data_IF_106690001573
#
_entry.id   IF_106690001573
#
_cell.length_a   1.000
_cell.length_b   1.000
_cell.length_c   1.000
_cell.angle_alpha   90.00
_cell.angle_beta   90.00
_cell.angle_gamma   90.00
#
_symmetry.space_group_name_H-M   'P 1'
#
loop_
_entity.id
_entity.type
_entity.pdbx_description
1 polymer ?
#
# COMPACT_ATOMS: atom_id res chain seq x y z
N UNK A 1 3.19 -9.37 -13.13
CA UNK A 1 1.70 -9.82 -13.67
C UNK A 1 1.18 -8.18 -13.37
N UNK A 2 -0.17 -7.96 -13.99
CA UNK A 2 -0.51 -6.80 -13.93
C UNK A 2 -1.04 -6.02 -12.25
N UNK A 3 -1.13 -7.30 -11.75
CA UNK A 3 -1.60 -7.03 -10.31
C UNK A 3 -0.37 -6.27 -9.80
N UNK A 4 0.98 -6.72 -10.07
CA UNK A 4 2.10 -6.16 -9.08
C UNK A 4 1.99 -4.78 -9.35
N UNK A 5 1.68 -4.39 -10.45
CA UNK A 5 2.20 -3.45 -11.34
C UNK A 5 1.01 -2.51 -10.90
N UNK A 6 0.10 -2.85 -11.06
CA UNK A 6 -1.08 -2.37 -9.97
C UNK A 6 -0.84 -1.77 -8.68
N UNK A 7 -0.31 -2.77 -8.31
CA UNK A 7 0.10 -2.70 -6.65
C UNK A 7 1.23 -1.84 -6.22
N UNK A 8 2.26 -1.79 -6.95
CA UNK A 8 3.37 -0.27 -7.11
C UNK A 8 2.78 0.84 -7.37
N UNK A 9 1.88 1.11 -8.19
CA UNK A 9 1.37 2.29 -8.37
C UNK A 9 0.79 2.46 -7.17
N UNK A 10 -0.09 1.78 -6.84
CA UNK A 10 -0.97 2.58 -5.35
C UNK A 10 -0.17 2.53 -4.25
N UNK A 11 1.04 1.93 -4.22
CA UNK A 11 1.69 1.85 -3.10
C UNK A 11 2.81 3.43 -3.58
N UNK A 12 2.97 3.70 -4.56
CA UNK A 12 3.68 4.51 -5.61
C UNK A 12 5.17 5.14 -5.36
N UNK A 13 5.46 3.57 -5.37
CA UNK A 13 7.13 2.59 -5.52
C UNK A 13 7.47 1.79 -6.56
N UNK A 14 8.92 2.03 -7.13
CA UNK A 14 9.25 1.39 -7.92
C UNK A 14 9.10 0.00 -7.88
N UNK A 15 8.93 -0.63 -9.23
CA UNK A 15 8.47 -2.39 -8.80
C UNK A 15 10.10 -2.65 -8.30
N UNK A 16 9.85 -3.86 -7.07
CA UNK A 16 11.07 -4.03 -6.70
C UNK A 16 10.87 -5.68 -6.24
N UNK A 17 11.78 -6.72 -6.04
CA UNK A 17 11.53 -8.02 -5.04
C UNK A 17 12.00 -7.81 -3.91
N UNK A 18 12.33 -6.81 -3.37
CA UNK A 18 12.69 -6.40 -2.02
C UNK A 18 11.71 -6.39 -0.93
N UNK A 19 10.77 -7.18 0.09
CA UNK A 19 9.93 -7.12 1.02
C UNK A 19 10.43 -5.86 1.76
N UNK A 20 11.64 -5.63 2.68
CA UNK A 20 11.83 -5.19 2.96
C UNK A 20 11.42 -3.40 2.65
N UNK A 21 11.90 -3.24 1.15
CA UNK A 21 11.42 -1.62 0.67
C UNK A 21 10.08 -1.54 0.35
N UNK A 22 9.23 -2.89 0.19
CA UNK A 22 7.59 -2.63 -0.19
C UNK A 22 7.24 -2.51 1.54
N UNK A 23 7.79 -3.00 2.52
CA UNK A 23 7.07 -2.81 3.83
C UNK A 23 7.26 -1.10 4.22
N UNK A 24 8.57 -0.89 4.22
CA UNK A 24 9.02 0.31 4.44
C UNK A 24 8.18 1.32 3.69
N UNK A 25 7.50 1.33 2.00
CA UNK A 25 6.74 1.81 1.89
C UNK A 25 5.25 1.80 2.23
N UNK A 26 4.68 0.82 2.57
CA UNK A 26 3.29 0.69 2.71
C UNK A 26 3.18 1.14 4.45
N UNK A 27 3.86 0.77 5.43
CA UNK A 27 4.27 1.64 6.28
C UNK A 27 3.90 2.73 6.30
N UNK A 28 4.65 3.84 5.61
CA UNK A 28 4.96 5.18 5.78
C UNK A 28 3.20 5.42 4.68
N UNK A 29 2.50 4.85 4.06
CA UNK A 29 1.71 5.05 3.56
C UNK A 29 0.29 5.00 4.58
N UNK A 30 0.73 4.12 5.40
CA UNK A 30 -0.19 3.84 6.56
C UNK A 30 -0.43 4.43 7.44
N UNK A 31 0.95 5.00 8.01
CA UNK A 31 0.80 6.27 8.83
C UNK A 31 -0.12 7.83 8.12
N UNK A 32 -0.21 7.94 6.92
CA UNK A 32 -0.23 9.48 6.38
C UNK A 32 -1.88 9.11 6.20
N UNK A 33 -2.60 8.10 5.68
CA UNK A 33 -3.78 7.73 5.70
C UNK A 33 -4.63 6.62 6.82
N UNK A 34 -3.89 7.08 8.24
CA UNK A 34 -4.20 6.12 9.37
C UNK A 34 -5.28 6.54 9.70
N UNK A 35 -6.48 5.77 10.09
CA UNK A 35 -7.55 6.17 10.20
C UNK A 35 -7.54 6.83 11.63
N UNK A 36 -6.76 6.50 12.47
CA UNK A 36 -6.51 7.78 14.10
C UNK A 36 -6.47 9.05 13.72
N UNK A 37 -5.77 8.94 12.90
CA UNK A 37 -5.37 10.66 12.40
C UNK A 37 -6.41 11.69 11.04
N UNK A 38 -6.92 10.56 10.55
CA UNK A 38 -8.26 11.10 9.60
C UNK A 38 -9.80 10.71 9.61
N UNK A 39 -10.20 10.59 10.85
CA UNK A 39 -11.47 10.03 11.21
C UNK A 39 -12.36 11.10 10.10
N UNK A 40 -13.08 10.29 9.90
CA UNK A 40 -14.22 10.61 9.10
C UNK A 40 -14.30 11.21 7.83
N UNK A 41 -12.96 10.52 7.53
CA UNK A 41 -12.18 11.02 6.00
C UNK A 41 -12.31 9.51 4.93
N UNK A 42 -13.16 9.26 4.70
CA UNK A 42 -14.03 7.94 3.62
C UNK A 42 -12.87 7.97 2.64
N UNK A 43 -12.39 8.99 1.83
CA UNK A 43 -11.48 9.04 1.22
C UNK A 43 -10.35 7.83 1.77
N UNK A 44 -10.00 8.60 2.54
CA UNK A 44 -8.88 8.05 3.10
C UNK A 44 -8.99 6.53 3.55
N UNK A 45 -10.07 6.09 4.31
CA UNK A 45 -10.58 4.58 4.10
C UNK A 45 -10.11 4.08 3.37
N UNK A 46 -10.96 4.66 2.40
CA UNK A 46 -10.76 3.52 0.95
C UNK A 46 -9.13 3.53 0.55
N UNK A 47 -8.71 4.45 0.93
CA UNK A 47 -7.27 4.45 0.42
C UNK A 47 -5.99 3.70 1.58
N UNK A 48 -6.48 3.28 2.41
CA UNK A 48 -6.16 2.35 3.70
C UNK A 48 -6.70 0.79 2.84
N UNK A 49 -7.90 0.62 2.42
CA UNK A 49 -8.04 -0.55 1.42
C UNK A 49 -7.50 -0.89 0.64
N UNK A 50 -7.45 -0.16 -0.10
CA UNK A 50 -6.22 -0.34 -1.76
C UNK A 50 -4.82 -0.47 -1.30
N UNK A 51 -4.38 0.20 -0.11
CA UNK A 51 -2.67 0.05 0.26
C UNK A 51 -2.95 -1.53 1.05
N UNK A 52 -3.77 -1.97 2.02
CA UNK A 52 -3.83 -2.89 2.46
C UNK A 52 -3.99 -4.15 1.02
N UNK A 53 -4.88 -3.97 0.11
CA UNK A 53 -4.74 -4.86 -0.77
C UNK A 53 -3.51 -5.03 -1.81
N UNK A 54 -3.20 -3.94 -1.61
CA UNK A 54 -1.71 -3.98 -2.70
C UNK A 54 -0.59 -4.85 -1.93
N UNK A 55 -0.44 -4.28 -0.73
CA UNK A 55 0.42 -4.86 0.33
C UNK A 55 0.22 -6.28 0.07
N UNK A 56 -0.68 -6.73 0.37
CA UNK A 56 -1.34 -8.21 0.58
C UNK A 56 -0.80 -8.86 -1.12
N UNK A 57 -1.12 -8.35 -2.19
CA UNK A 57 -0.71 -8.78 -3.33
C UNK A 57 0.85 -8.80 -3.45
N UNK A 58 1.63 -7.83 -3.22
CA UNK A 58 3.11 -8.04 -3.11
C UNK A 58 3.72 -8.97 -2.35
N UNK A 59 3.14 -9.24 -1.55
CA UNK A 59 3.60 -10.02 -0.24
C UNK A 59 3.49 -11.35 -0.41
N UNK A 60 2.66 -11.90 -1.64
CA UNK A 60 2.81 -12.65 -2.25
C UNK A 60 3.90 -13.52 -3.13
N UNK A 61 4.84 -12.50 -3.58
CA UNK A 61 5.58 -12.76 -4.64
C UNK A 61 6.79 -13.08 -3.95
N UNK A 62 7.03 -14.13 -4.94
CA UNK A 62 8.13 -14.65 -4.67
C UNK A 62 9.32 -15.08 -5.45
#
# INVERSE_FOLDING_TARGET
>A
SSKEIKAFKIIKMSPTKCIETIKKAYKKLVKKYHPDYNIGNKEYENKIKEINQAYNDLKEIK
#
